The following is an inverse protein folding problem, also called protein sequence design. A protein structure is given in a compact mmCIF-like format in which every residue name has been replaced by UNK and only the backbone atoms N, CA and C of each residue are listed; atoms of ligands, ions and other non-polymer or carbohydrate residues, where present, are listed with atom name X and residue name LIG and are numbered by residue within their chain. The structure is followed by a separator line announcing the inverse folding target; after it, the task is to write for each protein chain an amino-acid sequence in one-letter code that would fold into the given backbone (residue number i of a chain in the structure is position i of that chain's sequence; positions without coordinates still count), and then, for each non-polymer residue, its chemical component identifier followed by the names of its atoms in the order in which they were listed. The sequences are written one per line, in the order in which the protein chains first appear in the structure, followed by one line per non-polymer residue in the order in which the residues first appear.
data_IF_956731286675
#
_entry.id   IF_956731286675
#
_cell.length_a   1.000
_cell.length_b   1.000
_cell.length_c   1.000
_cell.angle_alpha   90.00
_cell.angle_beta   90.00
_cell.angle_gamma   90.00
#
_symmetry.space_group_name_H-M   'P 1'
#
loop_
_entity.id
_entity.type
_entity.pdbx_description
1 polymer ?
#
# COMPACT_ATOMS: atom_id res chain seq x y z
N UNK A 1 -12.67 12.12 -0.66
CA UNK A 1 -13.00 11.19 -0.61
C UNK A 1 -11.51 10.12 0.00
N UNK A 2 -10.58 10.15 -0.18
CA UNK A 2 -9.49 10.03 -0.02
C UNK A 2 -8.72 10.15 1.10
N UNK A 3 -8.90 11.32 1.19
CA UNK A 3 -8.17 12.15 2.78
C UNK A 3 -8.65 11.76 3.97
N UNK A 4 -10.25 11.43 3.84
CA UNK A 4 -11.22 11.23 5.22
C UNK A 4 -10.86 10.00 5.02
N UNK A 5 -10.88 9.02 4.19
CA UNK A 5 -10.51 7.48 4.21
C UNK A 5 -8.95 7.20 5.26
N UNK A 6 -8.17 7.76 4.87
CA UNK A 6 -6.37 7.97 5.39
C UNK A 6 -6.59 8.21 6.90
N UNK A 7 -7.24 9.26 7.08
CA UNK A 7 -7.31 10.02 8.77
C UNK A 7 -8.39 8.82 9.12
N UNK A 8 -9.20 8.44 8.73
CA UNK A 8 -9.86 7.01 9.16
C UNK A 8 -8.69 5.83 9.48
N UNK A 9 -7.89 5.60 8.72
CA UNK A 9 -7.13 4.61 8.43
C UNK A 9 -6.60 4.94 9.83
N UNK A 10 -5.39 6.33 10.18
CA UNK A 10 -4.62 6.29 10.73
C UNK A 10 -5.13 6.20 12.67
N UNK A 11 -6.27 7.02 12.50
CA UNK A 11 -7.45 6.81 13.70
C UNK A 11 -7.46 4.89 14.31
N UNK A 12 -7.89 4.10 12.96
CA UNK A 12 -8.65 3.03 13.98
C UNK A 12 -7.74 1.76 13.80
N UNK A 13 -6.48 2.00 12.44
CA UNK A 13 -5.31 0.84 12.17
C UNK A 13 -5.65 -0.33 12.34
N UNK A 14 -7.02 -0.44 11.76
CA UNK A 14 -8.07 -1.97 11.66
C UNK A 14 -7.73 -2.31 10.06
N UNK A 15 -7.74 -4.34 9.74
CA UNK A 15 -7.81 -4.38 8.71
C UNK A 15 -8.73 -3.91 7.55
N UNK A 16 -9.77 -3.61 8.32
CA UNK A 16 -11.01 -2.56 7.21
C UNK A 16 -10.82 -1.53 6.97
N UNK A 17 -10.26 -0.57 7.80
CA UNK A 17 -10.06 0.77 8.12
C UNK A 17 -8.97 1.00 6.65
N UNK A 18 -7.71 0.06 6.56
CA UNK A 18 -6.88 -0.06 5.38
C UNK A 18 -7.42 -0.74 4.35
N UNK A 19 -8.25 -1.33 4.10
CA UNK A 19 -8.91 -1.77 3.15
C UNK A 19 -9.90 -0.84 2.60
N UNK A 20 -10.77 -0.20 3.13
CA UNK A 20 -11.39 1.09 2.76
C UNK A 20 -10.45 1.91 2.34
N UNK A 21 -9.31 2.14 2.49
CA UNK A 21 -8.22 3.04 2.45
C UNK A 21 -7.69 2.73 0.68
N UNK A 22 -7.16 1.89 0.30
CA UNK A 22 -7.06 1.08 -0.70
C UNK A 22 -7.82 1.15 -1.74
N UNK A 23 -9.15 0.77 -1.09
CA UNK A 23 -9.98 1.16 -2.19
C UNK A 23 -10.27 2.17 -2.93
N UNK A 24 -10.13 3.64 -1.70
CA UNK A 24 -10.43 4.89 -2.12
C UNK A 24 -9.53 5.59 -2.98
N UNK A 25 -8.29 5.09 -3.04
CA UNK A 25 -6.96 5.55 -3.64
C UNK A 25 -6.78 4.81 -5.15
N UNK A 26 -8.01 4.03 -5.45
CA UNK A 26 -7.85 3.22 -6.56
C UNK A 26 -8.01 4.37 -7.80
N UNK A 27 -6.91 3.87 -8.80
CA UNK A 27 -6.88 4.74 -9.99
C UNK A 27 -5.96 5.83 -10.22
N UNK A 28 -5.35 5.71 -8.19
CA UNK A 28 -4.32 6.80 -8.24
C UNK A 28 -2.97 6.89 -8.87
N UNK A 29 -2.60 8.09 -8.78
CA UNK A 29 -1.15 7.86 -9.82
C UNK A 29 0.31 7.72 -8.91
N UNK A 30 0.48 6.97 -8.68
CA UNK A 30 1.75 5.90 -7.99
C UNK A 30 3.51 6.08 -8.66
N UNK A 31 4.44 6.20 -7.75
CA UNK A 31 5.96 5.96 -8.49
C UNK A 31 6.43 5.03 -7.48
N UNK A 32 7.03 3.88 -8.32
CA UNK A 32 7.71 2.71 -7.31
C UNK A 32 8.95 3.83 -6.74
N UNK A 33 9.93 3.09 -6.02
CA UNK A 33 10.69 3.47 -5.73
C UNK A 33 12.05 4.13 -6.60
N UNK A 34 11.46 3.56 -7.77
CA UNK A 34 12.83 3.56 -8.88
C UNK A 34 12.08 4.52 -10.16
N UNK A 35 11.30 5.34 -9.32
CA UNK A 35 10.40 6.49 -10.35
C UNK A 35 9.96 6.12 -11.65
N UNK A 36 9.35 4.43 -11.75
CA UNK A 36 8.08 4.13 -12.68
C UNK A 36 6.82 4.71 -12.47
N UNK A 37 6.09 5.43 -13.11
CA UNK A 37 4.78 5.51 -12.63
C UNK A 37 3.82 4.99 -12.65
N UNK A 38 3.12 3.87 -12.04
CA UNK A 38 1.99 3.44 -12.32
C UNK A 38 0.29 3.84 -11.29
N UNK A 39 -0.46 3.00 -11.73
CA UNK A 39 -1.88 2.61 -10.85
C UNK A 39 -2.50 1.66 -10.67
N UNK A 40 -3.62 1.19 -9.84
CA UNK A 40 -4.04 -0.06 -9.86
C UNK A 40 -5.77 -0.02 -9.56
N UNK A 41 -6.20 -1.16 -9.82
CA UNK A 41 -7.73 -1.14 -9.60
C UNK A 41 -8.32 -2.58 -9.16
N UNK A 42 -9.05 -2.40 -8.11
CA UNK A 42 -9.52 -3.34 -7.01
C UNK A 42 -10.41 -4.22 -7.91
N UNK A 43 -10.50 -5.93 -8.13
CA UNK A 43 -11.14 -6.80 -7.96
C UNK A 43 -11.49 -7.61 -7.21
N UNK A 44 -12.88 -7.43 -6.67
CA UNK A 44 -12.77 -7.98 -5.34
C UNK A 44 -11.88 -8.16 -4.54
N UNK A 45 -11.23 -9.23 -4.09
CA UNK A 45 -10.15 -9.22 -2.97
C UNK A 45 -8.87 -9.24 -3.84
N UNK A 46 -8.22 -8.55 -4.80
CA UNK A 46 -7.40 -8.26 -5.69
C UNK A 46 -7.08 -7.26 -6.17
N UNK A 47 -5.55 -6.59 -6.00
CA UNK A 47 -5.48 -5.13 -6.65
C UNK A 47 -4.47 -5.69 -7.59
N UNK A 48 -5.14 -5.25 -8.88
CA UNK A 48 -4.52 -5.11 -10.11
C UNK A 48 -3.90 -4.18 -10.84
N UNK A 49 -2.12 -4.01 -10.55
CA UNK A 49 -1.48 -2.78 -10.74
C UNK A 49 -1.06 -2.57 -12.24
N UNK A 50 -1.36 -1.23 -12.99
CA UNK A 50 -0.81 -1.24 -14.48
C UNK A 50 0.19 -1.29 -15.17
N UNK A 51 1.18 -2.06 -14.23
CA UNK A 51 2.12 -2.64 -14.98
C UNK A 51 2.48 -3.81 -14.66
N UNK A 52 1.92 -4.55 -14.29
CA UNK A 52 2.52 -6.18 -13.96
C UNK A 52 1.16 -6.78 -13.87
N UNK A 53 1.12 -7.85 -14.79
CA UNK A 53 -0.17 -9.31 -14.87
C UNK A 53 -0.36 -9.81 -13.35
N UNK A 54 0.28 -10.44 -12.53
CA UNK A 54 0.08 -10.92 -11.32
C UNK A 54 -0.71 -9.75 -10.81
N UNK A 55 -1.67 -9.72 -10.03
CA UNK A 55 -2.50 -9.39 -8.87
C UNK A 55 -2.32 -9.29 -7.39
N UNK A 56 -2.10 -8.58 -6.40
CA UNK A 56 -1.43 -8.57 -5.10
C UNK A 56 -3.51 -8.98 -4.25
N UNK A 57 -2.68 -9.78 -3.64
CA UNK A 57 -4.25 -10.40 -2.82
C UNK A 57 -4.28 -9.73 -1.59
N UNK A 58 -5.69 -9.13 -0.99
CA UNK A 58 -6.12 -8.54 0.10
C UNK A 58 -5.10 -9.83 1.20
N UNK A 59 -5.30 -10.81 1.41
CA UNK A 59 -4.69 -11.20 2.71
C UNK A 59 -2.52 -10.60 2.39
N UNK A 60 -2.46 -10.95 1.02
CA UNK A 60 -1.34 -10.47 0.97
C UNK A 60 -1.17 -9.02 1.63
N UNK A 61 -1.31 -7.84 0.80
CA UNK A 61 -1.62 -6.72 1.92
C UNK A 61 -1.71 -6.64 3.39
N UNK A 62 -2.49 -7.30 3.98
CA UNK A 62 -2.53 -7.67 5.07
C UNK A 62 -1.30 -8.13 6.01
N UNK A 63 -0.59 -8.73 5.32
CA UNK A 63 0.89 -9.72 6.01
C UNK A 63 1.41 -8.34 5.48
N UNK A 64 1.69 -7.71 4.70
CA UNK A 64 2.65 -6.60 4.62
C UNK A 64 2.78 -5.50 5.37
N UNK A 65 1.11 -5.08 5.65
CA UNK A 65 0.66 -3.65 6.23
C UNK A 65 1.04 -4.10 7.73
N UNK A 66 0.60 -5.62 8.38
CA UNK A 66 1.37 -6.16 10.02
C UNK A 66 2.69 -5.78 10.09
N UNK A 67 3.19 -6.35 9.03
CA UNK A 67 4.92 -6.07 8.73
C UNK A 67 5.35 -4.63 8.31
N UNK A 68 4.69 -3.53 7.98
CA UNK A 68 4.86 -2.48 8.35
C UNK A 68 4.73 -1.93 9.51
N UNK A 69 3.47 -1.90 9.98
CA UNK A 69 3.01 -1.85 11.63
C UNK A 69 4.41 -2.02 12.57
N UNK A 70 5.15 -3.27 12.57
CA UNK A 70 6.23 -3.53 13.30
C UNK A 70 7.56 -2.52 13.34
N UNK A 71 7.86 -2.18 11.89
CA UNK A 71 8.72 -1.73 11.54
C UNK A 71 8.82 -0.33 11.66
N UNK A 72 7.55 0.25 11.07
CA UNK A 72 7.44 1.98 11.53
C UNK A 72 8.07 2.46 10.31
N UNK A 73 9.22 2.58 10.35
CA UNK A 73 10.14 3.47 9.19
C UNK A 73 10.48 2.27 8.46
N UNK A 74 10.76 2.05 7.06
CA UNK A 74 11.43 1.50 6.20
C UNK A 74 12.44 2.00 5.24
N UNK A 75 13.69 1.64 5.07
CA UNK A 75 13.86 2.03 3.73
C UNK A 75 14.14 1.62 2.68
N UNK A 76 12.86 0.90 2.20
CA UNK A 76 13.04 0.40 0.99
C UNK A 76 11.60 -1.01 0.91
N UNK A 77 11.01 -0.96 -0.26
CA UNK A 77 10.04 -2.06 -0.20
C UNK A 77 10.26 -3.76 -0.17
N UNK A 78 11.49 -3.70 0.08
CA UNK A 78 12.40 -5.29 0.28
C UNK A 78 11.82 -5.62 1.96
N UNK A 79 11.60 -4.90 2.71
CA UNK A 79 11.31 -5.06 4.10
C UNK A 79 9.65 -5.20 4.35
N UNK A 80 9.06 -4.82 3.32
CA UNK A 80 7.56 -5.25 3.38
C UNK A 80 7.23 -6.89 3.09
N UNK A 81 8.39 -7.76 2.67
CA UNK A 81 8.49 -9.52 2.63
C UNK A 81 7.55 -9.97 1.40
N UNK A 82 6.58 -8.89 1.14
CA UNK A 82 5.85 -9.67 -0.04
C UNK A 82 6.16 -9.94 -1.26
N UNK A 83 5.15 -10.55 -2.37
CA UNK A 83 5.38 -10.23 -3.73
C UNK A 83 4.29 -8.99 -3.53
N UNK A 84 4.99 -7.94 -4.53
CA UNK A 84 4.07 -7.05 -4.84
C UNK A 84 4.80 -6.20 -4.37
N UNK A 85 5.52 -6.13 -3.28
CA UNK A 85 6.05 -5.16 -2.14
C UNK A 85 6.42 -3.79 -2.89
N UNK A 86 7.20 -3.60 -4.11
CA UNK A 86 7.46 -2.73 -4.91
C UNK A 86 6.44 -1.77 -5.00
N UNK A 87 5.01 -2.48 -5.35
CA UNK A 87 3.81 -1.55 -5.41
C UNK A 87 3.28 -0.86 -4.29
N UNK A 88 3.58 -1.96 -3.39
CA UNK A 88 2.36 -1.20 -1.82
C UNK A 88 3.32 -0.42 -0.62
N UNK A 89 4.85 -0.60 -1.47
CA UNK A 89 5.37 0.75 -0.65
C UNK A 89 4.91 2.21 -0.56
N UNK A 90 5.19 2.49 -1.94
CA UNK A 90 4.55 4.17 -1.77
C UNK A 90 3.15 4.17 -2.02
N UNK A 91 2.50 3.40 -1.99
CA UNK A 91 0.73 3.52 -1.55
C UNK A 91 1.13 3.62 0.51
N UNK A 92 1.91 2.86 0.81
CA UNK A 92 1.91 2.73 2.62
C UNK A 92 2.47 3.74 2.75
N UNK A 93 3.17 4.41 2.08
CA UNK A 93 4.18 5.74 2.57
C UNK A 93 3.01 6.76 2.14
N UNK A 94 2.34 6.83 1.25
CA UNK A 94 1.10 7.73 0.48
C UNK A 94 -0.15 7.77 2.09
N UNK A 95 -0.27 6.61 2.43
CA UNK A 95 -1.40 6.39 3.24
C UNK A 95 -0.40 6.69 5.17
N UNK A 96 0.41 7.19 4.87
CA UNK A 96 1.10 7.42 6.38
C UNK A 96 1.13 5.85 7.25
N UNK A 97 1.41 4.93 6.50
CA UNK A 97 1.69 3.89 7.59
C UNK A 97 3.10 3.75 7.91
N UNK A 98 3.79 4.05 6.86
CA UNK A 98 5.45 3.74 7.14
C UNK A 98 6.20 5.50 6.82
N UNK A 99 7.30 5.70 7.49
CA UNK A 99 8.19 6.64 6.86
C UNK A 99 9.23 5.96 6.01
N UNK A 100 9.43 7.30 5.12
CA UNK A 100 10.94 6.90 4.46
C UNK A 100 12.18 6.71 5.36
N UNK A 101 12.63 6.45 5.93
CA UNK A 101 14.11 6.56 6.31
C UNK A 101 15.46 7.05 5.10
N UNK A 102 16.02 7.56 5.37
CA UNK A 102 16.94 7.60 4.56
C UNK A 102 17.94 6.52 5.02
N UNK A 103 18.15 5.66 4.08
CA UNK A 103 19.02 4.93 3.99
C UNK A 103 20.51 5.21 3.41
#
# INVERSE_FOLDING_TARGET
MQRRKRETLLREQTPDALWEAILAFEGAIFYTAKGLEYSYTIRGNEMFVSRKEKSVTRASILVAYKKAQELGCVTGPKQLGVFGASYLYPVFLRLGIICASAG
#
